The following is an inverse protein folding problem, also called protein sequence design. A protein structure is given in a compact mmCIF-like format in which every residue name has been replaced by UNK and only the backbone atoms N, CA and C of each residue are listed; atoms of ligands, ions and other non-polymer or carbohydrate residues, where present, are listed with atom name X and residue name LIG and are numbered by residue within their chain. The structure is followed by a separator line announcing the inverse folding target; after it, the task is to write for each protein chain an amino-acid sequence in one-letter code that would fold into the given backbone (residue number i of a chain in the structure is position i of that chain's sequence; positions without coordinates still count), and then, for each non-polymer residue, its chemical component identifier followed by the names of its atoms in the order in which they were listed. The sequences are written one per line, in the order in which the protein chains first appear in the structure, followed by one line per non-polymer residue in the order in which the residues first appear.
data_IF_170957067641
#
_entry.id   IF_170957067641
#
_cell.length_a   1.000
_cell.length_b   1.000
_cell.length_c   1.000
_cell.angle_alpha   90.00
_cell.angle_beta   90.00
_cell.angle_gamma   90.00
#
_symmetry.space_group_name_H-M   'P 1'
#
loop_
_entity.id
_entity.type
_entity.pdbx_description
1 polymer ?
#
# COMPACT_ATOMS: atom_id res chain seq x y z
N UNK A 1 -18.76 15.81 -15.56
CA UNK A 1 -17.61 15.04 -15.61
C UNK A 1 -18.16 13.67 -14.93
N UNK A 2 -18.04 12.67 -15.85
CA UNK A 2 -17.99 11.28 -15.28
C UNK A 2 -16.79 10.31 -14.53
N UNK A 3 -17.32 9.95 -13.74
CA UNK A 3 -16.14 8.92 -12.94
C UNK A 3 -16.51 7.58 -12.65
N UNK A 4 -15.29 6.92 -13.65
CA UNK A 4 -16.14 4.88 -13.28
C UNK A 4 -15.27 4.38 -12.37
N UNK A 5 -15.63 3.43 -11.82
CA UNK A 5 -15.16 2.35 -11.17
C UNK A 5 -15.58 1.12 -11.64
N UNK A 6 -14.36 0.51 -12.24
CA UNK A 6 -14.08 -1.10 -12.63
C UNK A 6 -14.17 -1.95 -11.76
N UNK A 7 -14.64 -3.59 -12.33
CA UNK A 7 -14.26 -4.35 -11.64
C UNK A 7 -12.60 -4.51 -11.58
N UNK A 8 -11.92 -4.88 -10.61
CA UNK A 8 -10.71 -5.64 -10.39
C UNK A 8 -10.22 -6.72 -11.13
N UNK A 9 -9.38 -6.59 -11.82
CA UNK A 9 -8.78 -7.70 -12.57
C UNK A 9 -7.01 -8.57 -12.44
N UNK A 10 -6.85 -8.06 -11.34
CA UNK A 10 -5.61 -8.61 -10.40
C UNK A 10 -6.11 -10.23 -9.99
N UNK A 11 -5.28 -11.12 -10.19
CA UNK A 11 -5.73 -12.97 -9.53
C UNK A 11 -6.41 -12.83 -7.81
N UNK A 12 -7.14 -13.03 -7.36
CA UNK A 12 -7.75 -12.65 -5.98
C UNK A 12 -7.95 -11.18 -5.51
N UNK A 13 -7.74 -10.31 -6.21
CA UNK A 13 -8.22 -8.83 -5.76
C UNK A 13 -9.71 -8.91 -5.52
N UNK A 14 -10.29 -8.33 -4.28
CA UNK A 14 -11.60 -8.35 -4.13
C UNK A 14 -12.22 -6.79 -3.73
N UNK A 15 -11.03 -5.90 -3.29
CA UNK A 15 -11.61 -4.45 -2.89
C UNK A 15 -11.99 -4.19 -4.08
N UNK A 16 -12.51 -2.59 -4.06
CA UNK A 16 -13.54 -1.80 -4.95
C UNK A 16 -12.43 -0.68 -4.56
N UNK A 17 -12.77 0.47 -5.83
CA UNK A 17 -12.04 1.89 -5.50
C UNK A 17 -12.77 2.92 -5.02
N UNK A 18 -14.15 2.23 -5.13
CA UNK A 18 -15.38 3.41 -4.16
C UNK A 18 -16.30 2.50 -4.58
N UNK A 19 -16.79 2.48 -2.41
CA UNK A 19 -18.29 2.34 -2.16
C UNK A 19 -19.50 3.05 -2.63
N UNK A 20 -20.62 2.35 -1.55
CA UNK A 20 -21.96 3.42 -2.16
C UNK A 20 -21.68 4.29 -1.40
N UNK A 21 -21.05 4.54 -0.17
CA UNK A 21 -21.16 5.44 0.53
C UNK A 21 -20.44 6.81 0.09
N UNK A 22 -19.64 6.44 -0.63
CA UNK A 22 -18.63 7.77 -0.85
C UNK A 22 -19.08 8.29 -2.41
N UNK A 23 -19.93 7.64 -2.79
CA UNK A 23 -21.05 8.19 -4.81
C UNK A 23 -21.64 9.32 -4.28
N UNK A 24 -22.39 9.28 -3.06
CA UNK A 24 -23.31 10.46 -2.75
C UNK A 24 -22.11 12.06 -2.66
N UNK A 25 -20.83 11.56 -2.05
CA UNK A 25 -19.94 12.79 -1.64
C UNK A 25 -19.44 13.76 -3.32
N UNK A 26 -19.24 12.60 -3.93
CA UNK A 26 -19.06 13.02 -5.60
C UNK A 26 -19.87 13.38 -6.24
N UNK A 27 -21.37 13.06 -5.84
CA UNK A 27 -22.55 13.14 -6.77
C UNK A 27 -22.21 15.00 -6.02
N UNK A 28 -22.23 15.31 -4.97
CA UNK A 28 -22.56 16.41 -4.65
C UNK A 28 -21.75 18.10 -5.46
N UNK A 29 -20.41 16.74 -5.57
CA UNK A 29 -19.13 18.00 -5.65
C UNK A 29 -19.21 17.62 -7.64
N UNK A 30 -20.46 18.07 -8.19
CA UNK A 30 -20.88 17.59 -9.63
C UNK A 30 -20.28 16.89 -9.96
N UNK A 31 -19.84 15.30 -9.98
CA UNK A 31 -19.45 14.33 -10.48
C UNK A 31 -20.64 13.28 -10.52
N UNK A 32 -20.82 12.42 -11.67
CA UNK A 32 -21.68 11.85 -12.36
C UNK A 32 -20.87 10.68 -12.02
N UNK A 33 -21.39 9.44 -11.53
CA UNK A 33 -20.58 8.16 -10.93
C UNK A 33 -20.82 6.99 -11.89
N UNK A 34 -20.11 6.09 -12.57
CA UNK A 34 -20.82 5.16 -13.48
C UNK A 34 -20.02 3.85 -12.83
N UNK A 35 -20.55 2.85 -12.44
CA UNK A 35 -20.10 1.52 -11.89
C UNK A 35 -20.05 0.57 -12.45
N UNK A 36 -19.24 0.07 -13.42
CA UNK A 36 -19.24 -1.52 -14.11
C UNK A 36 -19.81 -2.79 -12.82
N UNK A 37 -21.04 -3.20 -13.20
CA UNK A 37 -21.62 -3.89 -12.90
C UNK A 37 -20.92 -5.28 -12.33
N UNK A 38 -21.27 -5.62 -10.99
CA UNK A 38 -20.75 -6.60 -9.89
C UNK A 38 -19.38 -5.85 -9.07
N UNK A 39 -18.55 -4.79 -9.96
CA UNK A 39 -17.74 -3.74 -9.26
C UNK A 39 -17.16 -4.11 -7.88
N UNK A 40 -18.34 -3.80 -7.16
CA UNK A 40 -18.08 -4.07 -5.41
C UNK A 40 -18.79 -5.95 -5.10
N UNK A 41 -19.02 -6.30 -5.60
CA UNK A 41 -19.64 -7.85 -4.95
C UNK A 41 -19.03 -8.07 -4.10
N UNK A 42 -17.66 -8.81 -4.71
CA UNK A 42 -16.69 -9.17 -4.08
C UNK A 42 -16.02 -8.78 -2.55
N UNK A 43 -16.46 -7.67 -2.40
CA UNK A 43 -16.19 -6.34 -1.57
C UNK A 43 -17.85 -6.28 -0.14
N UNK A 44 -18.43 -7.12 -0.73
CA UNK A 44 -20.19 -6.90 -0.43
C UNK A 44 -20.53 -6.01 -0.65
N UNK A 45 -20.71 -4.81 -1.13
CA UNK A 45 -21.49 -4.45 -2.12
C UNK A 45 -22.49 -4.55 -3.83
N UNK A 46 -23.27 -4.60 -3.41
CA UNK A 46 -24.31 -4.78 -4.48
C UNK A 46 -24.31 -3.44 -5.16
N UNK A 47 -24.62 -4.10 -6.69
CA UNK A 47 -25.03 -2.74 -7.98
C UNK A 47 -26.67 -1.90 -7.23
N UNK A 48 -27.17 -2.83 -6.63
CA UNK A 48 -27.94 -1.91 -6.09
C UNK A 48 -28.22 -0.47 -5.35
N UNK A 49 -26.93 -1.11 -4.52
CA UNK A 49 -26.58 -0.15 -3.51
C UNK A 49 -25.98 1.19 -3.89
N UNK A 50 -25.07 1.00 -4.90
CA UNK A 50 -24.51 1.95 -5.85
C UNK A 50 -25.97 2.88 -6.59
N UNK A 51 -26.90 2.36 -6.92
CA UNK A 51 -28.12 2.82 -7.91
C UNK A 51 -28.43 3.92 -6.88
N UNK A 52 -28.91 3.19 -5.39
CA UNK A 52 -29.40 4.09 -4.12
C UNK A 52 -28.82 5.04 -4.01
N UNK A 53 -27.41 5.05 -4.05
CA UNK A 53 -26.63 6.10 -3.97
C UNK A 53 -26.52 7.73 -5.53
N UNK A 54 -27.38 7.34 -6.47
CA UNK A 54 -27.38 8.03 -7.03
C UNK A 54 -26.18 7.43 -8.47
N UNK A 55 -25.48 6.05 -8.49
CA UNK A 55 -24.67 5.70 -9.49
C UNK A 55 -25.69 4.74 -10.22
N UNK A 56 -24.93 5.55 -11.81
CA UNK A 56 -25.31 4.23 -13.23
C UNK A 56 -24.81 2.85 -12.59
N UNK A 57 -25.03 2.19 -13.48
CA UNK A 57 -24.74 0.94 -13.92
C UNK A 57 -24.25 0.63 -15.67
N UNK A 58 -22.73 0.56 -15.43
CA UNK A 58 -22.69 -0.14 -16.80
C UNK A 58 -22.64 -1.52 -16.92
N UNK A 59 -22.69 -1.70 -18.16
CA UNK A 59 -23.18 -3.27 -18.33
C UNK A 59 -21.59 -3.96 -18.61
N UNK A 60 -21.02 -3.42 -18.91
CA UNK A 60 -19.59 -4.06 -18.87
C UNK A 60 -17.99 -3.04 -18.77
N UNK A 61 -16.84 -3.26 -18.79
CA UNK A 61 -15.51 -2.55 -18.89
C UNK A 61 -15.72 -1.57 -20.27
N UNK A 62 -16.03 -1.81 -21.35
CA UNK A 62 -16.11 -0.53 -22.30
C UNK A 62 -16.89 0.34 -21.90
N UNK A 63 -17.84 0.10 -21.78
CA UNK A 63 -19.10 1.25 -20.97
C UNK A 63 -18.27 1.99 -20.15
N UNK A 64 -17.72 1.43 -19.39
CA UNK A 64 -17.45 2.50 -18.06
C UNK A 64 -16.02 2.87 -18.11
N UNK A 65 -15.15 2.44 -19.20
CA UNK A 65 -13.95 3.03 -19.20
C UNK A 65 -14.55 4.34 -20.68
N UNK A 66 -15.59 4.01 -21.21
CA UNK A 66 -15.87 5.73 -21.44
C UNK A 66 -16.28 6.92 -20.69
N UNK A 67 -16.19 6.45 -19.44
CA UNK A 67 -16.22 7.63 -18.71
C UNK A 67 -14.79 8.34 -18.97
N UNK A 68 -14.90 10.06 -17.87
CA UNK A 68 -13.81 10.90 -18.19
C UNK A 68 -12.73 10.81 -17.35
N UNK A 69 -12.53 9.74 -16.64
CA UNK A 69 -11.78 9.40 -15.34
C UNK A 69 -12.60 7.87 -14.65
N UNK A 70 -11.28 6.91 -14.69
CA UNK A 70 -11.36 5.51 -14.02
C UNK A 70 -10.78 5.21 -13.07
N UNK A 71 -11.65 4.98 -11.76
CA UNK A 71 -10.72 4.26 -10.31
C UNK A 71 -10.61 2.99 -10.44
N UNK A 72 -9.13 2.87 -10.00
CA UNK A 72 -9.15 1.41 -9.75
C UNK A 72 -8.01 1.38 -8.60
N UNK A 73 -8.08 -0.09 -7.91
CA UNK A 73 -7.28 -0.47 -7.20
C UNK A 73 -5.99 -0.68 -7.15
N UNK A 74 -5.88 -1.80 -8.43
CA UNK A 74 -4.45 -1.93 -9.05
C UNK A 74 -4.69 -1.19 -10.51
N UNK A 75 -3.78 -0.24 -10.86
CA UNK A 75 -3.82 0.05 -12.42
C UNK A 75 -2.45 -0.97 -13.22
N UNK A 76 -2.26 -0.50 -14.90
CA UNK A 76 -1.42 -1.50 -15.13
C UNK A 76 -0.17 -1.98 -14.52
N UNK A 77 0.39 -0.70 -13.77
CA UNK A 77 1.71 -1.40 -12.94
C UNK A 77 2.01 -2.30 -12.05
N UNK A 78 0.98 -1.95 -11.04
CA UNK A 78 0.37 -3.11 -10.31
C UNK A 78 -0.52 -4.10 -10.46
N UNK A 79 -0.84 -4.08 -11.80
CA UNK A 79 -1.36 -5.50 -12.53
C UNK A 79 -0.94 -5.82 -13.53
N UNK A 80 0.20 -6.23 -13.29
CA UNK A 80 1.16 -6.08 -15.19
C UNK A 80 0.30 -7.13 -15.82
N UNK A 81 -0.57 -8.07 -16.00
CA UNK A 81 -0.28 -9.02 -17.06
C UNK A 81 -2.24 -8.89 -17.63
N UNK A 82 -3.22 -8.83 -16.66
CA UNK A 82 -4.42 -8.69 -16.93
C UNK A 82 -4.81 -7.02 -16.82
N UNK A 83 -3.87 -5.87 -16.47
CA UNK A 83 -4.07 -4.32 -16.53
C UNK A 83 -3.63 -3.76 -17.80
N UNK A 84 -3.34 -4.87 -18.46
CA UNK A 84 -2.36 -4.24 -19.58
C UNK A 84 -3.66 -4.42 -21.15
N UNK A 85 -4.72 -5.43 -20.56
CA UNK A 85 -5.61 -5.36 -21.52
C UNK A 85 -6.60 -3.95 -21.25
N UNK A 86 -6.49 -2.60 -20.36
CA UNK A 86 -7.04 -1.37 -20.21
C UNK A 86 -7.19 -0.66 -21.18
N UNK A 87 -5.36 -0.51 -21.93
CA UNK A 87 -5.09 0.08 -22.92
C UNK A 87 -5.54 0.55 -23.82
N UNK A 88 -6.50 -0.49 -24.46
CA UNK A 88 -7.72 -0.69 -25.69
C UNK A 88 -8.94 0.13 -25.08
N UNK A 89 -9.29 0.30 -24.10
CA UNK A 89 -10.10 1.40 -23.36
C UNK A 89 -9.54 3.06 -23.20
N UNK A 90 -8.60 3.07 -23.01
CA UNK A 90 -7.70 4.34 -23.03
C UNK A 90 -7.66 5.21 -24.32
N UNK A 91 -7.95 6.83 -23.44
CA UNK A 91 -8.23 7.88 -24.87
C UNK A 91 -7.37 8.98 -24.05
N UNK A 92 -6.87 10.01 -25.32
CA UNK A 92 -6.15 10.98 -24.46
C UNK A 92 -7.29 11.82 -23.83
N UNK A 93 -6.70 12.27 -22.73
CA UNK A 93 -7.36 13.28 -21.63
C UNK A 93 -8.20 12.79 -20.61
N UNK A 94 -7.86 11.28 -21.07
CA UNK A 94 -8.72 10.06 -19.71
C UNK A 94 -7.70 10.34 -18.79
N UNK A 95 -8.68 10.64 -17.35
CA UNK A 95 -8.03 10.00 -15.93
C UNK A 95 -7.64 9.15 -15.24
N UNK A 96 -6.90 8.23 -15.11
CA UNK A 96 -6.34 7.17 -14.32
C UNK A 96 -6.39 7.01 -13.23
N UNK A 97 -6.82 6.59 -12.26
CA UNK A 97 -6.46 7.11 -10.55
C UNK A 97 -6.27 5.59 -9.58
N UNK A 98 -5.27 5.11 -9.42
CA UNK A 98 -5.19 3.67 -8.78
C UNK A 98 -3.88 4.03 -8.21
N UNK A 99 -3.57 2.44 -7.31
CA UNK A 99 -2.22 1.99 -7.55
C UNK A 99 -1.48 1.64 -9.01
N UNK A 100 -0.60 1.72 -9.11
CA UNK A 100 0.27 1.91 -10.21
C UNK A 100 1.78 0.92 -10.10
N UNK A 101 2.21 0.79 -9.04
CA UNK A 101 3.52 0.54 -8.98
C UNK A 101 4.56 1.54 -9.61
N UNK A 102 4.88 3.00 -9.64
CA UNK A 102 5.34 3.52 -10.52
C UNK A 102 6.59 3.34 -10.57
N UNK A 103 7.20 3.06 -9.55
CA UNK A 103 9.03 2.65 -9.27
C UNK A 103 9.32 1.09 -9.55
N UNK A 104 8.40 0.49 -9.34
CA UNK A 104 8.57 -0.96 -9.43
C UNK A 104 8.25 -1.88 -11.01
N UNK A 105 7.36 -0.76 -11.96
CA UNK A 105 7.03 -0.69 -12.89
C UNK A 105 7.47 0.30 -14.22
N UNK A 106 7.90 0.98 -14.28
CA UNK A 106 8.07 2.55 -15.00
C UNK A 106 7.72 2.25 -15.99
N UNK A 107 7.43 1.41 -16.90
CA UNK A 107 7.51 0.86 -18.40
C UNK A 107 6.15 0.94 -18.42
N UNK A 108 5.30 0.31 -17.40
CA UNK A 108 3.74 0.31 -17.48
C UNK A 108 3.30 2.02 -17.52
N UNK A 109 3.94 2.50 -16.65
CA UNK A 109 3.30 4.09 -16.61
C UNK A 109 3.76 4.65 -18.12
N UNK A 110 4.74 4.64 -18.93
CA UNK A 110 5.07 4.86 -20.23
C UNK A 110 4.04 4.31 -20.82
N UNK A 111 3.13 3.14 -21.14
CA UNK A 111 2.43 2.64 -21.69
C UNK A 111 1.36 3.39 -21.80
N UNK A 112 0.69 3.65 -20.41
CA UNK A 112 -0.66 4.54 -20.39
C UNK A 112 -0.07 6.06 -20.82
N UNK A 113 0.74 6.74 -20.67
CA UNK A 113 1.49 7.59 -20.97
C UNK A 113 1.22 7.83 -22.53
N UNK A 114 1.89 6.68 -23.14
CA UNK A 114 1.34 6.44 -24.85
C UNK A 114 0.30 6.47 -25.33
N UNK A 115 -0.92 5.83 -24.55
CA UNK A 115 -1.97 6.12 -24.59
C UNK A 115 -2.59 7.24 -24.74
N UNK A 116 -2.51 7.86 -24.28
CA UNK A 116 -2.38 9.60 -23.95
C UNK A 116 -3.44 9.87 -22.42
N UNK A 117 -3.22 8.80 -21.67
CA UNK A 117 -4.40 9.37 -20.55
C UNK A 117 -3.21 9.63 -19.30
N UNK A 118 -3.93 10.90 -18.06
CA UNK A 118 -3.16 11.25 -17.23
C UNK A 118 -3.40 9.85 -16.39
N UNK A 119 -2.30 9.71 -15.75
CA UNK A 119 -2.03 9.04 -14.61
C UNK A 119 -1.50 9.31 -12.81
N UNK A 120 -2.63 9.08 -12.40
CA UNK A 120 -2.59 9.29 -10.53
C UNK A 120 -1.95 8.63 -9.76
N UNK A 121 -0.91 7.90 -9.73
CA UNK A 121 -0.50 7.67 -8.60
C UNK A 121 -0.39 7.20 -7.30
N UNK A 122 -1.77 6.46 -6.09
CA UNK A 122 -1.79 7.03 -5.08
C UNK A 122 -0.68 6.41 -3.84
N UNK A 123 0.05 5.69 -4.53
CA UNK A 123 1.40 5.00 -3.60
C UNK A 123 2.30 6.69 -3.20
N UNK A 124 2.27 7.94 -4.38
CA UNK A 124 3.06 8.73 -4.24
C UNK A 124 2.26 9.78 -3.34
N UNK A 125 1.16 9.81 -2.94
CA UNK A 125 0.63 10.77 -1.63
C UNK A 125 1.24 11.45 -1.09
N UNK A 126 1.67 12.48 -0.88
CA UNK A 126 3.19 13.28 0.18
C UNK A 126 2.93 12.94 1.61
N UNK A 127 3.95 12.87 2.05
CA UNK A 127 3.45 12.66 3.87
C UNK A 127 3.36 13.80 3.80
N UNK A 128 2.83 14.36 3.78
CA UNK A 128 2.67 16.03 4.63
C UNK A 128 0.83 15.95 5.52
N UNK A 129 0.38 16.82 6.67
CA UNK A 129 -1.27 16.65 7.31
C UNK A 129 -1.85 16.88 6.44
N UNK A 130 -2.05 17.56 5.75
CA UNK A 130 -3.36 17.44 4.07
C UNK A 130 -3.68 16.29 3.54
N UNK A 131 -2.50 15.59 3.45
CA UNK A 131 -2.60 14.42 2.63
C UNK A 131 -2.90 13.06 3.33
N UNK A 132 -2.78 12.92 4.73
CA UNK A 132 -3.04 12.22 5.55
C UNK A 132 -4.22 11.44 5.49
N UNK A 133 -5.35 11.66 4.90
CA UNK A 133 -6.78 11.51 4.50
C UNK A 133 -7.09 10.71 3.41
N UNK A 134 -5.81 11.13 2.61
CA UNK A 134 -5.96 10.21 1.40
C UNK A 134 -4.64 9.53 1.27
N UNK A 135 -4.15 9.16 2.41
CA UNK A 135 -2.72 7.85 1.95
C UNK A 135 -3.53 6.67 2.20
N UNK A 136 -3.34 6.06 0.58
CA UNK A 136 -4.45 4.49 0.83
C UNK A 136 -2.83 3.57 1.09
N UNK A 137 -1.81 3.79 1.26
CA UNK A 137 -0.37 3.20 1.58
C UNK A 137 -0.73 2.67 3.45
N UNK A 138 -1.09 3.49 4.15
CA UNK A 138 -1.03 3.28 5.20
C UNK A 138 -2.69 2.59 5.65
N UNK A 139 -3.20 3.21 5.12
CA UNK A 139 -4.88 2.29 4.87
C UNK A 139 -4.72 1.06 4.83
N UNK A 140 -4.22 0.45 3.73
CA UNK A 140 -3.97 -0.90 3.27
C UNK A 140 -2.69 -1.73 4.45
N UNK A 141 -1.90 -0.99 5.13
CA UNK A 141 -0.71 -1.83 5.86
C UNK A 141 -1.20 -1.91 7.17
N UNK A 142 -2.73 -0.75 7.34
CA UNK A 142 -3.28 -1.33 8.62
C UNK A 142 -4.31 -2.80 8.15
N UNK A 143 -4.47 -2.67 7.48
CA UNK A 143 -5.35 -4.03 7.25
C UNK A 143 -4.49 -4.84 7.32
N UNK A 144 -3.41 -4.98 6.67
CA UNK A 144 -2.40 -6.15 6.07
C UNK A 144 -1.38 -6.78 7.67
N UNK A 145 -1.80 -5.51 8.33
CA UNK A 145 -1.04 -5.67 9.82
C UNK A 145 -1.59 -6.70 10.88
N UNK A 146 -3.01 -6.09 10.59
CA UNK A 146 -4.24 -7.03 11.24
C UNK A 146 -4.33 -8.80 10.92
N UNK A 147 -4.59 -8.17 9.76
CA UNK A 147 -4.71 -10.04 9.19
C UNK A 147 -3.15 -10.93 9.16
N UNK A 148 -2.08 -10.17 8.95
CA UNK A 148 -1.01 -11.09 9.25
C UNK A 148 -0.95 -12.09 10.46
N UNK A 149 -1.63 -11.23 11.52
CA UNK A 149 -1.35 -11.62 13.22
C UNK A 149 -2.54 -12.86 13.13
N UNK A 150 -3.65 -12.76 12.10
CA UNK A 150 -4.84 -13.85 12.38
C UNK A 150 -4.21 -14.94 11.70
N UNK A 151 -3.63 -14.81 10.39
CA UNK A 151 -3.23 -15.82 9.60
C UNK A 151 -1.88 -17.09 10.63
N UNK A 152 -0.86 -16.00 11.04
CA UNK A 152 -0.61 -16.54 12.37
C UNK A 152 -1.19 -16.93 12.97
N UNK A 153 -2.29 -17.04 13.68
CA UNK A 153 -3.08 -17.29 14.44
C UNK A 153 -3.47 -18.60 14.67
N UNK A 154 -3.90 -18.82 13.09
CA UNK A 154 -4.50 -20.23 12.70
C UNK A 154 -3.48 -20.81 12.53
N UNK A 155 -2.17 -20.75 12.01
CA UNK A 155 -1.07 -21.70 11.25
C UNK A 155 -0.81 -22.15 12.65
N UNK A 156 -0.31 -21.14 14.10
CA UNK A 156 0.56 -21.70 14.70
C UNK A 156 -0.82 -22.60 16.04
N UNK A 157 0.18 -23.98 16.03
CA UNK A 157 -0.72 -25.01 17.11
C UNK A 157 -0.13 -24.50 18.43
N UNK A 158 -0.44 -23.27 19.17
CA UNK A 158 -0.59 -23.02 20.07
C UNK A 158 -1.76 -22.06 20.21
N UNK A 159 -2.64 -21.25 21.39
CA UNK A 159 -3.13 -20.02 21.36
C UNK A 159 -2.58 -19.21 21.71
N UNK A 160 -2.90 -18.24 21.45
CA UNK A 160 -2.13 -16.71 21.74
C UNK A 160 -1.76 -16.35 23.40
N UNK A 161 -3.38 -16.45 23.77
CA UNK A 161 -3.83 -16.06 25.43
C UNK A 161 -2.89 -17.03 26.13
N UNK A 162 -2.38 -16.52 27.62
CA UNK A 162 -2.51 -17.42 28.27
C UNK A 162 -3.78 -17.61 29.50
N UNK A 163 -3.84 -19.03 29.29
CA UNK A 163 -5.26 -19.66 29.86
C UNK A 163 -5.27 -20.65 31.12
N UNK A 164 -5.42 -20.14 32.16
CA UNK A 164 -5.70 -21.23 33.48
C UNK A 164 -7.10 -21.98 33.67
N UNK A 165 -6.57 -23.41 33.18
CA UNK A 165 -7.96 -24.42 33.31
C UNK A 165 -7.62 -25.35 34.79
N UNK A 166 -8.74 -26.13 34.88
CA UNK A 166 -8.49 -27.33 35.36
C UNK A 166 -7.52 -28.75 34.86
N UNK A 167 -6.88 -28.25 33.64
CA UNK A 167 -6.85 -29.46 33.31
C UNK A 167 -4.32 -28.65 33.21
N UNK A 168 -4.94 -27.27 33.51
CA UNK A 168 -3.64 -26.91 33.81
C UNK A 168 -3.51 -25.28 33.38
N UNK A 169 -2.30 -24.98 33.12
CA UNK A 169 -1.90 -23.63 32.55
C UNK A 169 -1.12 -23.61 31.43
N UNK A 170 -1.46 -22.72 30.21
CA UNK A 170 -1.57 -22.64 29.24
C UNK A 170 -0.61 -21.34 29.02
N UNK A 171 0.49 -21.83 28.55
CA UNK A 171 1.39 -19.80 28.19
C UNK A 171 0.97 -19.14 27.07
N UNK A 172 1.22 -17.82 27.08
CA UNK A 172 0.84 -16.91 26.08
C UNK A 172 1.90 -17.12 25.17
N UNK A 173 1.59 -17.20 23.58
CA UNK A 173 2.36 -16.92 22.62
C UNK A 173 3.62 -15.86 22.60
N UNK A 174 4.43 -16.00 22.14
CA UNK A 174 5.77 -15.20 22.20
C UNK A 174 5.73 -14.77 20.42
N UNK A 175 5.38 -13.42 20.52
CA UNK A 175 5.34 -12.67 19.27
C UNK A 175 6.34 -11.47 18.73
N UNK A 176 6.96 -11.79 17.94
CA UNK A 176 8.08 -11.01 17.53
C UNK A 176 8.00 -9.93 16.25
N UNK A 177 7.70 -8.52 16.27
CA UNK A 177 7.00 -8.18 15.22
C UNK A 177 8.69 -7.01 14.90
N UNK A 178 9.01 -7.29 13.54
CA UNK A 178 10.26 -6.74 13.18
C UNK A 178 9.52 -5.52 12.12
N UNK A 179 9.69 -4.41 12.52
CA UNK A 179 9.03 -3.08 11.80
C UNK A 179 7.92 -2.76 12.61
N UNK A 180 8.13 -1.33 13.08
CA UNK A 180 7.05 -0.60 13.79
C UNK A 180 6.36 0.44 13.03
N UNK A 181 6.27 -0.13 11.64
CA UNK A 181 5.55 1.02 10.32
C UNK A 181 4.34 0.89 10.59
N UNK A 182 3.42 1.31 10.13
CA UNK A 182 1.83 1.12 10.04
C UNK A 182 1.41 -0.03 10.25
N UNK A 183 1.88 -1.58 9.68
CA UNK A 183 1.53 -2.47 9.49
C UNK A 183 2.03 -3.48 10.55
N UNK A 184 3.20 -3.15 11.01
CA UNK A 184 3.58 -3.50 12.57
C UNK A 184 2.87 -3.34 13.59
N UNK A 185 2.82 -1.69 13.77
CA UNK A 185 2.29 -0.86 14.82
C UNK A 185 0.41 -1.85 15.14
N UNK A 186 0.18 -1.99 13.79
CA UNK A 186 -1.51 -2.92 13.65
C UNK A 186 -1.02 -4.07 14.38
N UNK A 187 -0.31 -4.81 13.82
CA UNK A 187 -0.14 -6.29 14.22
C UNK A 187 0.42 -6.65 15.66
N UNK A 188 1.42 -5.37 16.11
CA UNK A 188 1.48 -5.21 17.82
C UNK A 188 0.19 -5.36 18.73
N UNK A 189 -0.86 -4.04 18.12
CA UNK A 189 -1.76 -3.62 18.70
C UNK A 189 -2.86 -4.87 18.11
N UNK A 190 -2.88 -5.93 17.55
CA UNK A 190 -3.83 -7.20 17.23
C UNK A 190 -3.18 -7.96 18.21
N UNK A 191 -1.63 -8.51 18.13
CA UNK A 191 -1.47 -9.99 18.74
C UNK A 191 -1.53 -9.49 20.43
N UNK A 192 -1.73 -8.32 20.89
CA UNK A 192 -1.68 -7.89 22.28
C UNK A 192 -3.42 -8.22 22.60
N UNK A 193 -4.32 -7.79 22.12
CA UNK A 193 -5.53 -8.14 22.09
C UNK A 193 -6.32 -9.92 22.10
N UNK A 194 -5.46 -10.44 20.93
CA UNK A 194 -5.63 -12.03 21.08
C UNK A 194 -4.72 -12.26 22.47
N UNK A 195 -3.97 -11.80 23.32
CA UNK A 195 -3.55 -11.73 24.73
C UNK A 195 -2.18 -12.51 24.52
N UNK A 196 -1.25 -12.53 23.31
CA UNK A 196 0.42 -13.00 23.17
C UNK A 196 0.83 -11.91 23.58
N UNK A 197 2.34 -12.30 24.19
CA UNK A 197 3.68 -11.75 24.62
C UNK A 197 4.18 -11.19 23.71
N UNK A 198 4.19 -10.37 23.03
CA UNK A 198 4.68 -9.37 21.72
C UNK A 198 5.73 -8.35 22.53
N UNK A 199 6.89 -8.64 21.45
CA UNK A 199 8.26 -7.90 21.31
C UNK A 199 8.40 -7.83 20.28
N UNK A 200 8.84 -6.10 20.27
CA UNK A 200 9.01 -5.77 18.74
C UNK A 200 10.66 -5.04 18.32
N UNK A 201 10.40 -4.61 17.14
CA UNK A 201 12.12 -3.90 17.05
C UNK A 201 11.81 -3.10 15.50
N UNK A 202 12.47 -2.06 15.81
CA UNK A 202 12.25 -1.15 14.37
C UNK A 202 14.13 -0.41 14.33
N UNK A 203 14.20 -0.20 13.20
CA UNK A 203 15.66 0.11 13.63
C UNK A 203 15.88 1.71 14.03
N UNK A 204 14.96 2.29 13.95
CA UNK A 204 14.07 3.67 14.46
C UNK A 204 13.97 4.00 15.58
N UNK A 205 15.12 4.55 16.61
CA UNK A 205 14.50 4.52 18.24
C UNK A 205 13.07 5.22 18.58
N UNK A 206 12.94 6.63 17.69
CA UNK A 206 11.57 6.75 18.12
C UNK A 206 10.34 6.15 17.95
N UNK A 207 10.51 5.06 17.36
CA UNK A 207 9.09 3.82 17.37
C UNK A 207 9.06 3.30 18.67
N UNK A 208 9.86 3.28 19.82
CA UNK A 208 9.91 2.91 21.00
C UNK A 208 8.54 3.20 21.81
N UNK A 209 8.21 4.61 22.09
CA UNK A 209 7.72 4.68 22.45
C UNK A 209 6.07 4.68 22.35
N UNK A 210 5.97 4.51 20.53
CA UNK A 210 4.55 3.79 20.02
C UNK A 210 4.28 2.68 20.56
N UNK A 211 5.65 1.40 20.34
CA UNK A 211 5.28 0.05 20.82
C UNK A 211 4.91 0.24 22.05
N UNK A 212 5.89 1.00 22.78
CA UNK A 212 5.13 0.44 24.43
C UNK A 212 4.09 0.74 24.88
N UNK A 213 3.35 2.22 24.01
CA UNK A 213 1.96 2.71 24.01
C UNK A 213 1.06 1.28 23.86
N UNK A 214 1.34 0.36 22.89
CA UNK A 214 0.21 -0.48 22.48
C UNK A 214 1.02 -1.51 23.53
N UNK A 215 1.33 -2.03 24.32
CA UNK A 215 2.04 -2.80 25.31
C UNK A 215 2.94 -3.64 24.71
N UNK A 216 3.22 -3.49 23.76
CA UNK A 216 4.74 -4.19 23.47
C UNK A 216 5.87 -4.08 24.27
N UNK A 217 6.97 -4.57 23.97
CA UNK A 217 8.15 -4.54 24.77
C UNK A 217 9.36 -3.99 23.15
N UNK A 218 9.72 -3.22 23.24
CA UNK A 218 10.59 -2.50 22.27
C UNK A 218 12.10 -3.38 22.52
N UNK A 219 12.48 -4.36 21.48
CA UNK A 219 13.91 -5.11 22.07
C UNK A 219 14.94 -3.92 21.17
N UNK A 220 15.93 -3.82 22.05
CA UNK A 220 17.14 -2.91 21.97
C UNK A 220 18.25 -3.61 21.57
N UNK A 221 18.48 -3.52 20.20
CA UNK A 221 20.00 -3.64 19.89
C UNK A 221 20.60 -3.19 19.81
N UNK A 222 22.14 -3.51 19.94
CA UNK A 222 23.45 -2.46 20.38
C UNK A 222 23.82 -2.34 19.22
N UNK A 223 23.47 -1.58 18.02
CA UNK A 223 23.64 -1.13 17.46
C UNK A 223 23.88 0.01 17.18
N UNK A 224 24.78 0.83 16.29
CA UNK A 224 25.42 2.11 16.09
C UNK A 224 24.38 2.73 14.96
N UNK A 225 22.85 2.80 15.18
CA UNK A 225 22.57 3.54 14.10
C UNK A 225 22.47 5.15 14.13
N UNK A 226 22.89 5.44 12.76
CA UNK A 226 22.95 6.69 12.36
C UNK A 226 21.68 7.65 12.30
N UNK A 227 21.74 8.34 11.60
CA UNK A 227 20.05 8.68 11.05
C UNK A 227 20.05 7.37 10.31
N UNK A 228 19.19 6.90 10.94
CA UNK A 228 17.98 6.09 10.40
C UNK A 228 16.39 6.15 10.01
N UNK A 229 16.66 7.59 10.09
CA UNK A 229 14.56 7.55 8.80
C UNK A 229 15.02 9.01 8.33
N UNK A 230 14.26 9.06 6.78
CA UNK A 230 14.58 9.53 5.68
C UNK A 230 13.32 11.01 5.65
N UNK A 231 13.19 11.98 5.33
CA UNK A 231 12.46 13.02 5.12
C UNK A 231 10.73 12.35 5.17
N UNK A 232 10.65 11.14 4.72
CA UNK A 232 9.07 11.00 4.83
C UNK A 232 8.68 9.90 6.07
N UNK A 233 10.07 9.72 7.15
CA UNK A 233 9.24 8.89 8.37
C UNK A 233 9.42 7.26 7.56
N UNK A 234 10.68 7.32 6.86
CA UNK A 234 10.72 5.51 6.08
C UNK A 234 12.27 5.25 6.91
N UNK A 235 12.17 4.33 7.24
CA UNK A 235 13.64 3.72 7.57
C UNK A 235 14.85 3.82 5.93
N UNK A 236 15.71 4.31 6.29
CA UNK A 236 16.62 4.24 5.29
C UNK A 236 17.05 3.17 5.34
N UNK A 237 17.82 2.92 4.44
CA UNK A 237 19.04 1.74 3.62
C UNK A 237 20.04 2.15 4.69
N UNK A 238 20.68 0.77 5.08
CA UNK A 238 21.93 1.13 5.87
C UNK A 238 22.95 0.42 5.11
N UNK A 239 23.91 0.18 5.66
CA UNK A 239 24.98 -1.02 4.82
C UNK A 239 24.97 -2.42 5.61
N UNK A 240 25.87 -3.11 4.59
CA UNK A 240 25.61 -4.77 4.75
C UNK A 240 26.29 -4.99 5.87
N UNK A 241 27.02 -4.27 6.58
CA UNK A 241 27.57 -4.81 7.80
C UNK A 241 26.67 -4.57 9.10
N UNK A 242 25.90 -3.27 9.18
CA UNK A 242 25.07 -2.96 10.00
C UNK A 242 23.50 -4.38 10.01
N UNK A 243 23.48 -4.56 8.65
CA UNK A 243 22.02 -5.73 8.46
C UNK A 243 23.11 -6.65 8.89
N UNK A 244 24.37 -7.46 8.72
CA UNK A 244 24.95 -8.31 9.49
C UNK A 244 24.75 -8.83 10.75
N UNK A 245 25.16 -7.47 11.56
CA UNK A 245 24.82 -7.29 12.95
C UNK A 245 24.02 -7.39 13.36
N UNK A 246 22.59 -6.32 12.72
CA UNK A 246 21.35 -7.00 12.76
C UNK A 246 20.73 -8.38 13.01
N UNK A 247 20.91 -8.51 12.13
CA UNK A 247 20.36 -10.22 11.72
C UNK A 247 20.78 -10.97 12.93
N UNK A 248 22.35 -11.15 12.83
CA UNK A 248 23.19 -11.77 14.35
C UNK A 248 22.29 -11.51 15.94
N UNK A 249 22.16 -10.44 15.92
CA UNK A 249 21.68 -10.01 17.09
C UNK A 249 20.32 -10.64 17.29
N UNK A 250 18.99 -9.98 16.25
CA UNK A 250 17.96 -10.81 16.41
C UNK A 250 17.92 -12.23 16.03
N UNK A 251 18.95 -12.93 15.95
CA UNK A 251 18.72 -14.48 15.20
C UNK A 251 17.90 -15.24 17.02
N UNK A 252 18.60 -14.64 18.37
CA UNK A 252 18.56 -15.35 19.41
C UNK A 252 16.86 -15.02 19.45
N UNK A 253 16.44 -13.95 19.09
CA UNK A 253 14.88 -13.11 19.32
C UNK A 253 13.56 -13.70 18.89
N UNK A 254 14.38 -14.35 17.52
CA UNK A 254 13.43 -14.53 16.66
C UNK A 254 13.26 -16.27 16.89
N UNK A 255 14.58 -16.96 17.60
CA UNK A 255 14.49 -18.36 17.89
C UNK A 255 13.44 -18.77 19.15
N UNK A 256 13.58 -17.92 20.42
CA UNK A 256 12.59 -17.74 21.11
C UNK A 256 11.39 -17.67 21.57
N UNK A 257 10.53 -17.23 19.75
CA UNK A 257 9.40 -16.89 19.64
C UNK A 257 8.59 -17.48 18.75
N UNK A 258 7.13 -17.99 18.84
CA UNK A 258 6.08 -18.62 18.63
C UNK A 258 5.90 -18.02 17.33
N UNK A 259 5.99 -16.91 16.95
CA UNK A 259 4.90 -16.28 15.88
C UNK A 259 6.30 -14.96 15.77
N UNK A 260 7.14 -15.03 14.16
CA UNK A 260 7.59 -13.80 13.84
C UNK A 260 6.85 -13.00 12.48
N UNK A 261 6.51 -11.72 12.81
CA UNK A 261 5.89 -10.87 11.68
C UNK A 261 7.20 -10.10 11.12
N UNK A 262 7.14 -9.96 9.63
CA UNK A 262 8.41 -8.97 9.51
C UNK A 262 7.46 -7.62 8.69
N UNK A 263 7.70 -6.52 8.19
CA UNK A 263 7.30 -5.60 7.89
C UNK A 263 7.77 -4.67 7.55
N UNK A 264 9.15 -4.85 7.06
CA UNK A 264 10.41 -3.83 7.01
C UNK A 264 10.52 -3.60 5.25
N UNK A 265 9.81 -2.77 4.94
CA UNK A 265 10.07 -1.81 3.66
C UNK A 265 10.62 -0.76 3.28
N UNK A 266 11.10 -0.72 2.15
CA UNK A 266 11.18 0.58 1.63
C UNK A 266 11.51 0.69 0.46
N UNK A 267 10.59 1.98 0.04
CA UNK A 267 9.72 2.26 -1.22
C UNK A 267 10.39 2.36 -1.98
N UNK A 268 10.13 1.46 -3.49
CA UNK A 268 11.12 0.97 -4.53
C UNK A 268 12.34 0.73 -4.18
N UNK A 269 12.83 -0.18 -3.45
CA UNK A 269 13.52 -0.82 -3.46
C UNK A 269 13.01 -2.26 -3.05
N UNK A 270 14.27 -3.32 -3.14
CA UNK A 270 14.34 -4.48 -2.30
C UNK A 270 14.14 -4.38 -0.66
N UNK A 271 13.71 -5.45 -0.49
CA UNK A 271 13.28 -5.68 1.24
C UNK A 271 14.36 -5.92 1.59
N UNK A 272 15.34 -5.18 3.28
CA UNK A 272 16.21 -5.77 3.59
C UNK A 272 15.96 -7.40 4.14
N UNK A 273 17.04 -7.97 4.10
CA UNK A 273 16.98 -9.60 4.74
C UNK A 273 17.28 -9.26 6.46
N UNK A 274 16.69 -9.77 6.60
CA UNK A 274 16.57 -9.75 8.44
C UNK A 274 16.39 -10.97 9.05
N UNK A 275 15.78 -11.77 8.99
CA UNK A 275 15.75 -13.55 9.15
C UNK A 275 16.04 -14.38 8.38
N UNK A 276 17.12 -14.67 8.37
CA UNK A 276 18.36 -16.05 7.41
C UNK A 276 17.79 -17.22 7.56
N UNK A 277 17.87 -17.71 7.06
CA UNK A 277 17.26 -19.20 7.28
C UNK A 277 17.59 -20.16 8.17
N UNK A 278 19.03 -19.66 8.77
CA UNK A 278 19.38 -20.47 10.36
C UNK A 278 18.27 -19.25 11.46
N UNK A 279 18.31 -18.75 10.98
CA UNK A 279 17.11 -18.14 12.28
C UNK A 279 16.47 -18.60 11.96
N UNK A 280 15.50 -18.92 11.13
CA UNK A 280 14.30 -19.50 10.99
C UNK A 280 14.17 -21.23 11.70
N UNK A 281 15.21 -21.78 11.62
CA UNK A 281 15.97 -22.69 11.84
C UNK A 281 15.99 -23.25 13.39
N UNK A 282 15.92 -21.92 13.70
CA UNK A 282 16.34 -21.81 15.43
C UNK A 282 15.14 -21.35 16.39
N UNK A 283 14.12 -21.55 15.53
CA UNK A 283 12.50 -21.26 15.97
C UNK A 283 12.11 -22.92 16.38
N UNK A 284 11.05 -23.42 17.39
CA UNK A 284 10.42 -23.87 17.66
C UNK A 284 10.07 -24.79 16.65
N UNK A 285 9.86 -26.18 15.98
CA UNK A 285 8.72 -26.50 15.41
C UNK A 285 7.50 -26.68 15.71
N UNK A 286 6.61 -26.21 14.47
CA UNK A 286 5.37 -25.21 14.74
C UNK A 286 5.31 -23.87 14.85
N UNK A 287 6.19 -23.28 15.18
CA UNK A 287 6.28 -21.56 14.74
C UNK A 287 6.22 -21.28 13.72
N UNK A 288 5.95 -20.25 13.46
CA UNK A 288 5.50 -19.44 12.52
C UNK A 288 5.67 -18.22 12.32
N UNK A 289 6.44 -17.90 10.57
CA UNK A 289 6.56 -16.32 9.92
C UNK A 289 5.43 -16.22 9.25
N UNK A 290 5.77 -14.75 9.07
CA UNK A 290 4.60 -14.16 8.50
C UNK A 290 5.12 -12.65 7.38
N UNK A 291 5.80 -12.63 6.54
CA UNK A 291 6.79 -11.95 5.93
C UNK A 291 5.89 -11.28 5.41
N UNK A 292 5.57 -10.14 5.57
CA UNK A 292 4.58 -8.29 4.57
C UNK A 292 5.58 -8.44 3.64
N UNK A 293 6.80 -8.68 3.54
CA UNK A 293 7.75 -7.85 2.62
C UNK A 293 7.77 -8.74 1.57
N UNK A 294 7.40 -9.73 1.18
CA UNK A 294 7.58 -11.47 0.11
C UNK A 294 7.27 -10.35 -1.02
N UNK A 295 6.77 -10.09 -1.34
CA UNK A 295 6.27 -9.26 -2.60
C UNK A 295 7.71 -8.47 -3.51
N UNK A 296 8.25 -7.91 -2.83
CA UNK A 296 9.75 -6.82 -2.17
C UNK A 296 10.98 -7.73 -2.24
N UNK A 297 10.97 -9.22 -1.92
CA UNK A 297 12.30 -10.16 -2.34
C UNK A 297 12.26 -10.52 -0.92
N UNK A 298 11.27 -9.99 0.33
CA UNK A 298 10.79 -10.63 1.96
C UNK A 298 12.04 -10.28 2.51
N UNK A 299 11.39 -10.20 3.85
CA UNK A 299 12.49 -10.08 4.89
C UNK A 299 13.02 -11.00 5.18
N UNK A 300 12.06 -12.36 5.19
CA UNK A 300 12.83 -13.53 5.48
C UNK A 300 13.53 -14.47 4.25
N UNK A 301 14.37 -15.13 4.46
CA UNK A 301 15.57 -15.69 3.34
C UNK A 301 14.54 -17.06 2.56
N UNK A 302 13.58 -17.60 2.83
CA UNK A 302 13.27 -18.96 2.87
C UNK A 302 11.26 -18.55 2.20
N UNK A 303 11.30 -17.24 2.40
CA UNK A 303 9.56 -16.66 2.65
C UNK A 303 9.78 -16.58 0.31
N UNK A 304 8.46 -17.69 0.12
CA UNK A 304 7.92 -17.04 -1.53
C UNK A 304 7.19 -16.23 -1.71
N UNK A 305 6.51 -15.30 -2.56
CA UNK A 305 5.41 -14.28 -3.02
C UNK A 305 4.25 -15.67 -2.97
N UNK A 306 3.04 -15.37 -1.97
CA UNK A 306 2.02 -16.09 -1.86
C UNK A 306 1.75 -17.46 -1.53
N UNK A 307 3.14 -18.09 -1.17
CA UNK A 307 3.41 -19.61 -0.87
C UNK A 307 3.65 -20.03 0.45
N UNK A 308 2.95 -20.86 0.90
CA UNK A 308 3.33 -21.78 2.42
C UNK A 308 4.25 -22.73 2.49
N UNK A 309 5.25 -22.44 2.48
CA UNK A 309 6.78 -22.80 2.99
C UNK A 309 6.66 -23.26 4.09
N UNK A 310 7.35 -24.84 4.43
CA UNK A 310 7.10 -25.48 5.25
C UNK A 310 9.08 -26.05 5.66
N UNK A 311 9.64 -25.47 6.73
CA UNK A 311 11.05 -25.72 6.50
C UNK A 311 11.55 -25.59 8.12
N UNK A 312 12.45 -26.65 8.60
CA UNK A 312 12.45 -27.45 9.85
C UNK A 312 11.41 -26.88 10.68
N UNK A 313 10.00 -27.74 10.58
CA UNK A 313 8.84 -27.64 10.88
C UNK A 313 8.43 -26.56 11.33
N UNK A 314 8.76 -25.38 11.09
CA UNK A 314 8.52 -23.95 10.73
C UNK A 314 7.14 -23.45 9.78
N UNK A 315 6.68 -23.00 9.75
CA UNK A 315 5.87 -22.17 8.81
C UNK A 315 6.19 -21.11 8.09
N UNK A 316 6.03 -20.93 6.98
CA UNK A 316 6.58 -19.49 6.62
C UNK A 316 5.47 -19.18 5.43
N UNK A 317 4.65 -17.88 5.49
CA UNK A 317 3.82 -17.30 4.72
C UNK A 317 3.98 -15.88 4.09
N UNK A 318 4.25 -15.86 2.75
CA UNK A 318 4.42 -14.60 1.88
C UNK A 318 3.38 -13.95 1.43
N UNK A 319 2.72 -13.30 1.92
CA UNK A 319 0.94 -12.99 1.60
C UNK A 319 1.25 -11.50 0.81
N UNK A 320 0.88 -11.50 -0.80
CA UNK A 320 0.98 -10.38 -1.17
C UNK A 320 0.11 -9.63 -1.14
N UNK A 321 -1.18 -9.78 -1.10
CA UNK A 321 -2.78 -9.22 -1.12
C UNK A 321 -3.38 -9.35 0.34
N UNK A 322 -2.87 -9.14 1.06
CA UNK A 322 -3.95 -9.40 2.68
C UNK A 322 -4.71 -8.30 2.65
N UNK A 323 -4.66 -7.07 2.19
CA UNK A 323 -6.05 -6.07 2.23
C UNK A 323 -7.29 -6.40 1.14
N UNK A 324 -7.06 -7.43 0.69
CA UNK A 324 -8.32 -7.94 -0.29
C UNK A 324 -8.79 -9.43 0.32
N UNK A 325 -8.07 -9.70 1.62
CA UNK A 325 -8.58 -11.07 2.28
C UNK A 325 -9.47 -10.09 3.17
N UNK A 326 -10.33 -8.91 3.32
CA UNK A 326 -10.59 -8.10 4.44
C UNK A 326 -11.80 -7.00 3.64
N UNK A 327 -11.96 -7.51 2.14
CA UNK A 327 -12.26 -6.73 1.13
C UNK A 327 -13.40 -5.55 1.36
N UNK A 328 -14.10 -6.05 2.27
CA UNK A 328 -15.23 -4.63 2.74
C UNK A 328 -14.35 -3.62 3.52
N UNK A 329 -13.61 -3.66 4.87
CA UNK A 329 -13.11 -2.85 5.54
C UNK A 329 -12.09 -2.07 4.55
N UNK A 330 -11.01 -2.99 3.84
CA UNK A 330 -10.13 -2.49 2.84
C UNK A 330 -10.81 -1.45 1.73
N UNK A 331 -12.18 -1.66 1.31
CA UNK A 331 -12.81 -1.11 0.08
C UNK A 331 -12.77 0.37 0.74
N UNK A 332 -13.75 -0.16 1.68
CA UNK A 332 -14.40 1.11 2.41
C UNK A 332 -13.25 2.50 3.29
N UNK A 333 -11.54 2.01 3.89
CA UNK A 333 -10.51 2.66 3.51
C UNK A 333 -10.16 3.40 2.06
N UNK A 334 -9.87 2.55 1.41
CA UNK A 334 -9.10 2.61 -0.04
C UNK A 334 -10.75 3.69 -0.48
N UNK A 335 -11.69 3.51 -0.25
CA UNK A 335 -12.86 4.43 -0.67
C UNK A 335 -12.26 5.74 -0.21
N UNK A 336 -12.52 5.96 1.01
CA UNK A 336 -12.37 7.44 1.40
C UNK A 336 -10.85 8.25 1.25
N UNK A 337 -9.95 7.43 1.15
CA UNK A 337 -8.89 7.82 0.36
C UNK A 337 -8.91 8.91 -0.67
N UNK A 338 -8.99 7.65 -1.70
CA UNK A 338 -9.98 8.34 -2.93
C UNK A 338 -10.78 9.29 -3.49
N UNK A 339 -12.27 9.30 -2.66
CA UNK A 339 -12.74 10.41 -2.67
C UNK A 339 -12.33 11.34 -1.99
N UNK A 340 -11.33 11.72 -0.79
CA UNK A 340 -10.57 12.87 -0.38
C UNK A 340 -9.22 13.59 -1.76
N UNK A 341 -9.24 12.20 -1.96
CA UNK A 341 -7.72 12.54 -2.87
C UNK A 341 -8.76 13.39 -4.54
N UNK A 342 -9.85 12.86 -4.95
CA UNK A 342 -10.57 13.77 -6.08
C UNK A 342 -11.04 15.08 -5.42
N UNK A 343 -11.72 14.83 -4.43
CA UNK A 343 -12.29 15.96 -3.93
C UNK A 343 -11.80 17.13 -3.67
N UNK A 344 -9.91 16.73 -3.49
CA UNK A 344 -9.09 18.11 -3.66
C UNK A 344 -8.45 18.88 -4.63
N UNK A 345 -8.94 17.88 -5.72
CA UNK A 345 -8.98 18.35 -7.55
C UNK A 345 -10.48 18.86 -7.86
N UNK A 346 -11.18 18.89 -7.25
CA UNK A 346 -12.78 18.77 -7.68
C UNK A 346 -13.27 20.43 -7.93
N UNK A 347 -13.13 21.43 -9.08
CA UNK A 347 -13.33 22.75 -8.60
C UNK A 347 -14.85 22.30 -10.16
N UNK A 348 -15.98 23.23 -9.66
CA UNK A 348 -17.05 23.33 -10.18
C UNK A 348 -17.54 22.50 -11.39
N UNK A 349 -17.73 20.82 -10.55
CA UNK A 349 -18.10 19.42 -11.22
C UNK A 349 -16.99 19.28 -12.11
N UNK A 350 -15.74 19.19 -12.10
CA UNK A 350 -14.80 19.15 -13.17
C UNK A 350 -13.27 18.73 -12.16
N UNK A 351 -12.16 17.74 -12.69
CA UNK A 351 -11.23 17.49 -12.13
C UNK A 351 -10.10 19.19 -13.03
N UNK A 352 -9.65 19.76 -11.68
CA UNK A 352 -8.68 20.89 -12.29
C UNK A 352 -7.34 20.20 -11.70
N UNK A 353 -6.41 20.14 -12.80
CA UNK A 353 -4.93 19.62 -12.86
C UNK A 353 -3.82 20.85 -12.07
N UNK A 354 -4.43 20.81 -10.61
CA UNK A 354 -2.94 22.20 -10.39
C UNK A 354 -2.22 22.01 -10.39
N UNK A 355 -0.85 22.19 -10.60
CA UNK A 355 0.51 21.43 -10.74
C UNK A 355 1.29 22.09 -9.48
N UNK A 356 0.80 23.30 -9.25
CA UNK A 356 1.16 23.79 -7.91
C UNK A 356 1.17 23.35 -6.38
N UNK A 357 -0.11 22.91 -6.46
CA UNK A 357 -0.29 21.69 -5.76
C UNK A 357 0.41 20.47 -5.71
N UNK A 358 1.37 20.34 -4.22
CA UNK A 358 2.17 19.01 -3.84
C UNK A 358 1.21 17.81 -4.59
N UNK A 359 0.37 17.88 -3.57
CA UNK A 359 -0.68 16.58 -3.71
C UNK A 359 -0.69 15.85 -5.22
N UNK A 360 -1.11 17.16 -5.71
CA UNK A 360 -1.54 16.58 -7.65
C UNK A 360 -0.32 16.54 -8.35
N UNK A 361 1.15 17.66 -7.76
CA UNK A 361 2.04 16.66 -8.96
C UNK A 361 3.13 15.81 -8.14
N UNK A 362 3.37 15.52 -7.08
CA UNK A 362 3.78 14.54 -6.53
C UNK A 362 2.91 13.04 -7.59
N UNK A 363 1.61 12.72 -7.38
CA UNK A 363 0.95 11.75 -7.70
C UNK A 363 1.11 11.83 -9.22
N UNK A 364 1.00 12.84 -9.98
CA UNK A 364 0.97 12.95 -11.25
C UNK A 364 2.20 11.62 -12.12
N UNK A 365 1.93 10.81 -12.83
CA UNK A 365 3.07 10.27 -13.13
C UNK A 365 3.22 10.19 -14.52
N UNK A 366 1.86 10.27 -15.67
CA UNK A 366 1.80 10.25 -16.64
C UNK A 366 0.73 11.42 -17.02
N UNK A 367 1.27 12.76 -18.06
CA UNK A 367 0.15 14.04 -18.06
C UNK A 367 0.87 14.17 -19.38
N UNK A 368 -0.34 14.42 -20.98
CA UNK A 368 -0.29 14.97 -21.87
C UNK A 368 0.72 13.89 -23.31
N UNK A 369 0.92 12.85 -22.54
CA UNK A 369 1.85 11.47 -23.53
C UNK A 369 2.56 11.17 -23.47
N UNK A 370 3.30 12.31 -22.33
CA UNK A 370 4.68 11.89 -21.33
C UNK A 370 4.20 11.43 -20.07
N UNK A 371 5.37 10.74 -19.42
CA UNK A 371 6.07 10.67 -18.35
C UNK A 371 6.27 11.47 -17.72
N UNK A 372 5.56 12.19 -16.43
CA UNK A 372 5.62 13.66 -15.53
C UNK A 372 6.28 13.73 -14.50
N UNK A 373 6.39 12.51 -14.25
CA UNK A 373 7.70 12.44 -12.91
C UNK A 373 8.81 12.58 -13.18
N UNK A 374 9.63 13.40 -12.77
CA UNK A 374 11.27 13.53 -13.08
C UNK A 374 12.18 12.13 -12.30
N UNK A 375 11.92 11.01 -11.55
CA UNK A 375 12.42 10.29 -10.99
C UNK A 375 12.24 9.33 -12.02
N UNK A 376 10.40 9.03 -12.58
CA UNK A 376 10.61 7.70 -13.92
C UNK A 376 11.35 8.25 -14.67
N UNK A 377 11.49 9.40 -15.28
CA UNK A 377 11.72 9.84 -16.38
C UNK A 377 13.60 9.06 -16.46
N UNK A 378 13.95 9.79 -15.01
CA UNK A 378 15.50 9.22 -14.75
C UNK A 378 15.53 7.60 -15.17
N UNK A 379 14.75 7.10 -14.18
CA UNK A 379 14.77 5.14 -14.50
C UNK A 379 14.29 4.59 -15.79
N UNK A 380 13.82 5.64 -16.55
CA UNK A 380 13.65 5.00 -18.32
C UNK A 380 14.66 5.47 -19.04
N UNK A 381 15.22 6.56 -18.77
CA UNK A 381 16.69 7.32 -19.60
C UNK A 381 15.95 8.15 -20.48
N UNK A 382 15.31 8.87 -19.64
CA UNK A 382 14.20 10.25 -20.27
C UNK A 382 14.74 10.98 -20.09
N UNK A 383 14.81 12.04 -21.21
CA UNK A 383 15.00 13.66 -20.88
C UNK A 383 14.40 13.85 -19.90
N UNK A 384 14.79 15.11 -19.23
CA UNK A 384 13.99 15.84 -18.07
C UNK A 384 13.02 16.73 -19.40
N UNK A 385 11.59 16.94 -18.49
CA UNK A 385 10.75 17.95 -19.28
C UNK A 385 11.38 19.38 -19.25
N UNK A 386 10.96 19.52 -20.27
CA UNK A 386 11.51 21.48 -20.46
C UNK A 386 10.57 21.69 -19.70
N UNK A 387 10.31 22.85 -18.48
CA UNK A 387 10.02 24.09 -18.20
C UNK A 387 9.27 24.31 -19.48
N UNK A 388 7.90 24.43 -19.45
CA UNK A 388 6.90 25.28 -20.30
C UNK A 388 7.10 26.98 -20.29
N UNK A 389 8.07 27.39 -21.11
CA UNK A 389 8.02 28.72 -20.81
C UNK A 389 6.83 29.52 -20.93
N UNK A 390 5.76 29.58 -20.04
CA UNK A 390 4.18 30.33 -19.87
C UNK A 390 4.94 31.34 -18.88
N UNK A 391 5.64 32.33 -18.99
CA UNK A 391 5.50 33.57 -17.92
C UNK A 391 6.35 34.51 -18.72
N UNK A 392 6.82 34.83 -20.03
CA UNK A 392 7.32 35.91 -20.35
C UNK A 392 6.95 36.51 -21.96
N UNK A 393 5.51 36.63 -21.54
CA UNK A 393 5.39 37.80 -22.55
C UNK A 393 5.44 39.04 -21.96
N UNK A 394 6.48 39.69 -21.88
CA UNK A 394 7.02 40.88 -21.55
C UNK A 394 6.23 42.21 -22.53
N UNK A 395 5.10 42.87 -21.44
CA UNK A 395 4.63 43.85 -22.16
C UNK A 395 5.24 44.47 -22.49
N UNK A 396 5.22 45.35 -24.18
CA UNK A 396 5.55 46.39 -24.63
C UNK A 396 5.69 47.58 -23.36
N UNK A 397 6.63 48.37 -23.16
CA UNK A 397 6.93 49.83 -22.72
C UNK A 397 5.92 50.59 -23.70
N UNK A 398 5.24 51.33 -22.76
CA UNK A 398 4.56 52.88 -23.58
C UNK A 398 5.72 53.73 -24.16
N UNK A 399 5.95 53.83 -25.71
CA UNK A 399 6.65 55.09 -25.69
C UNK A 399 6.30 56.35 -25.16
N UNK A 400 6.97 57.26 -24.73
CA UNK A 400 6.77 58.70 -24.09
C UNK A 400 6.66 59.51 -25.15
N UNK A 401 5.57 60.09 -25.79
CA UNK A 401 5.71 61.25 -26.08
C UNK A 401 5.05 62.17 -25.18
#
# INVERSE_FOLDING_TARGET
MKVAVVTETFPGEKRVALIPANVAQLTKAGLDVIVQSGAGAAAGFADASYQEKGAEIANDRAAAFAADLALQVRCLGANPEAGRADLEYMRTGQIIVGMCDPFGSPAAVRDVAGAGADLFSLELIPRITRAQSMDVLSSMATIAGYRAVLLAAIELPKIFPMLMTAAGTLTAARVFVIGAGVAGLQAIATAKRLGGVVHAYDVRPACREQVESLGGRFVELQLEAGESEDKGGYAKAMDDEFYRRQRELMANVVAESDVVITTAAIPGKKSPLLVTQEAAEGMTPGGVIVDLAAERGGNCEVSKPDERVVHNGVVILGPTNLPSEAPYHASQMFSNNVAKFLLNMVKDGKIELNLEDEIVRETLVAHDGEVANPRLRELLGLEPLMASDSANEEAPEPEAH
#
